data_IF_686260597364
#
_entry.id   IF_686260597364
#
_cell.length_a   1.000
_cell.length_b   1.000
_cell.length_c   1.000
_cell.angle_alpha   90.00
_cell.angle_beta   90.00
_cell.angle_gamma   90.00
#
_symmetry.space_group_name_H-M   'P 1'
#
loop_
_entity.id
_entity.type
_entity.pdbx_description
1 polymer ?
#
# COMPACT_ATOMS: atom_id res chain seq x y z
N UNK A 1 -25.46 24.92 -29.10
CA UNK A 1 -25.04 26.15 -29.48
C UNK A 1 -25.59 27.72 -28.49
N UNK A 2 -25.31 26.76 -27.19
CA UNK A 2 -25.17 28.14 -26.11
C UNK A 2 -23.57 28.21 -25.51
N UNK A 3 -22.92 27.35 -26.03
CA UNK A 3 -21.34 28.03 -25.88
C UNK A 3 -21.00 28.56 -26.87
N UNK A 4 -21.10 28.88 -28.22
CA UNK A 4 -21.20 29.81 -28.84
C UNK A 4 -21.50 31.05 -28.66
N UNK A 5 -22.35 31.24 -28.50
CA UNK A 5 -23.73 32.17 -27.78
C UNK A 5 -22.69 32.97 -26.45
N UNK A 6 -22.25 32.24 -25.81
CA UNK A 6 -21.40 32.83 -24.39
C UNK A 6 -19.78 33.67 -24.91
N UNK A 7 -18.98 32.67 -25.96
CA UNK A 7 -18.15 33.22 -26.66
C UNK A 7 -18.53 34.97 -27.67
N UNK A 8 -19.72 34.80 -27.89
CA UNK A 8 -19.40 36.13 -28.94
C UNK A 8 -20.10 37.30 -28.07
N UNK A 9 -20.23 37.37 -26.80
CA UNK A 9 -20.65 37.98 -25.67
C UNK A 9 -19.37 38.86 -24.95
N UNK A 10 -18.37 37.36 -24.65
CA UNK A 10 -17.10 37.78 -24.43
C UNK A 10 -16.28 38.61 -25.23
N UNK A 11 -16.48 38.51 -26.52
CA UNK A 11 -15.72 38.99 -27.60
C UNK A 11 -17.03 40.68 -27.46
N UNK A 12 -17.62 40.95 -27.01
CA UNK A 12 -18.35 42.48 -27.05
C UNK A 12 -17.74 43.09 -26.14
N UNK A 13 -17.12 42.32 -25.14
CA UNK A 13 -17.00 43.06 -23.62
C UNK A 13 -15.29 43.58 -24.11
N UNK A 14 -15.22 43.38 -25.29
CA UNK A 14 -13.53 44.37 -25.20
C UNK A 14 -12.56 43.21 -24.95
N UNK A 15 -12.22 42.46 -24.68
CA UNK A 15 -11.08 41.87 -24.60
C UNK A 15 -10.92 41.45 -25.97
N UNK A 16 -9.18 41.39 -25.99
CA UNK A 16 -8.17 40.99 -26.87
C UNK A 16 -8.69 39.35 -27.26
N UNK A 17 -8.66 39.28 -28.38
CA UNK A 17 -8.76 37.32 -29.03
C UNK A 17 -7.75 37.06 -27.91
N UNK A 18 -6.52 37.42 -27.77
CA UNK A 18 -5.51 36.71 -26.96
C UNK A 18 -5.55 36.19 -25.24
N UNK A 19 -6.67 37.54 -24.83
CA UNK A 19 -6.94 37.14 -23.80
C UNK A 19 -7.94 36.10 -22.69
N UNK A 20 -8.84 35.92 -24.58
CA UNK A 20 -9.75 34.71 -24.28
C UNK A 20 -9.02 33.29 -24.70
N UNK A 21 -7.98 33.46 -25.44
CA UNK A 21 -7.31 32.25 -25.63
C UNK A 21 -6.27 31.41 -24.25
N UNK A 22 -5.71 32.82 -24.10
CA UNK A 22 -5.01 32.48 -22.64
C UNK A 22 -5.73 32.00 -21.34
N UNK A 23 -6.71 32.76 -21.05
CA UNK A 23 -7.64 32.37 -20.19
C UNK A 23 -8.38 31.10 -19.75
N UNK A 24 -8.98 30.08 -21.44
CA UNK A 24 -9.25 29.01 -21.86
C UNK A 24 -7.88 28.17 -21.79
N UNK A 25 -6.68 28.25 -21.67
CA UNK A 25 -5.33 27.68 -21.43
C UNK A 25 -5.09 27.59 -20.22
N UNK A 26 -5.42 28.53 -19.39
CA UNK A 26 -5.16 28.92 -17.96
C UNK A 26 -6.33 27.70 -17.28
N UNK A 27 -6.93 27.88 -17.48
CA UNK A 27 -8.34 26.73 -17.04
C UNK A 27 -7.78 25.50 -17.20
N UNK A 28 -7.57 25.05 -18.70
CA UNK A 28 -6.85 23.60 -18.86
C UNK A 28 -5.66 23.30 -18.28
N UNK A 29 -4.85 23.73 -18.11
CA UNK A 29 -3.55 23.90 -17.09
C UNK A 29 -3.92 23.56 -15.23
N UNK A 30 -4.86 24.41 -15.00
CA UNK A 30 -5.02 24.32 -13.46
C UNK A 30 -6.30 23.52 -13.35
N UNK A 31 -7.07 22.55 -14.47
CA UNK A 31 -8.04 21.63 -14.39
C UNK A 31 -6.92 20.35 -14.18
N UNK A 32 -5.89 20.19 -15.36
CA UNK A 32 -5.00 19.55 -15.14
C UNK A 32 -4.08 19.08 -13.54
N UNK A 33 -3.93 20.43 -13.13
CA UNK A 33 -3.16 20.01 -12.12
C UNK A 33 -3.66 19.72 -10.73
N UNK A 34 -5.11 20.21 -10.67
CA UNK A 34 -6.17 20.41 -10.35
C UNK A 34 -6.16 18.17 -9.81
N UNK A 35 -6.31 17.90 -10.99
CA UNK A 35 -6.49 16.30 -10.96
C UNK A 35 -5.07 15.36 -10.28
N UNK A 36 -3.81 15.82 -11.34
CA UNK A 36 -2.77 15.68 -10.55
C UNK A 36 -2.63 15.56 -9.38
N UNK A 37 -2.80 16.66 -8.21
CA UNK A 37 -2.56 17.58 -6.76
C UNK A 37 -3.26 16.72 -5.92
N UNK A 38 -4.80 16.39 -6.34
CA UNK A 38 -5.40 15.72 -5.17
C UNK A 38 -5.16 14.73 -4.48
N UNK A 39 -5.62 14.33 -3.58
CA UNK A 39 -5.52 13.66 -2.37
C UNK A 39 -6.16 12.47 -2.76
N UNK A 40 -5.46 11.41 -2.71
CA UNK A 40 -6.10 10.15 -3.35
C UNK A 40 -5.87 9.21 -2.17
N UNK A 41 -7.26 8.17 -1.80
CA UNK A 41 -6.88 6.42 -1.21
C UNK A 41 -6.09 5.71 -2.31
N UNK A 42 -4.77 6.09 -1.54
CA UNK A 42 -3.55 4.42 -1.80
C UNK A 42 -3.74 3.11 -1.12
N UNK A 43 -4.33 2.34 -1.51
CA UNK A 43 -3.88 0.30 -0.96
C UNK A 43 -3.00 0.32 -1.36
N UNK A 44 -1.72 -0.32 -0.54
CA UNK A 44 -0.54 -1.04 -0.67
C UNK A 44 -0.90 -2.01 -0.25
N UNK A 45 -0.16 -3.07 -0.93
CA UNK A 45 -0.70 -4.54 -1.21
C UNK A 45 0.94 -4.96 -0.93
N UNK A 46 1.48 -5.73 0.14
CA UNK A 46 2.68 -6.25 0.47
C UNK A 46 2.67 -7.76 0.38
N UNK A 47 3.21 -8.28 -0.30
CA UNK A 47 3.84 -9.70 -0.78
C UNK A 47 4.95 -10.15 -0.49
N UNK A 48 5.51 -10.83 0.27
CA UNK A 48 6.98 -11.02 0.51
C UNK A 48 6.93 -12.50 1.19
N UNK A 49 8.18 -13.35 1.04
CA UNK A 49 8.63 -14.36 1.46
C UNK A 49 9.39 -13.99 2.57
N UNK A 50 9.31 -14.32 4.18
CA UNK A 50 10.30 -13.95 4.86
C UNK A 50 10.39 -14.87 5.90
N UNK A 51 11.65 -14.95 7.18
CA UNK A 51 11.77 -15.68 8.37
C UNK A 51 11.57 -15.42 9.42
N UNK A 52 11.15 -13.95 9.13
CA UNK A 52 10.59 -13.09 10.45
C UNK A 52 10.02 -12.20 9.92
N UNK A 53 8.32 -12.23 10.65
CA UNK A 53 7.63 -11.85 10.68
C UNK A 53 6.69 -10.68 12.62
N UNK A 54 6.79 -9.26 12.28
CA UNK A 54 6.80 -9.29 13.28
C UNK A 54 5.28 -8.24 13.28
N UNK A 55 4.12 -8.85 14.08
CA UNK A 55 2.89 -7.91 13.70
C UNK A 55 2.65 -7.62 15.26
N UNK A 56 1.94 -5.81 14.89
CA UNK A 56 1.51 -5.58 16.70
C UNK A 56 -0.10 -5.56 16.28
N UNK A 57 -1.08 -6.58 16.92
CA UNK A 57 -2.14 -7.54 16.54
C UNK A 57 -3.53 -5.82 16.73
N UNK A 58 -4.30 -5.65 16.46
CA UNK A 58 -5.50 -4.27 16.82
C UNK A 58 -6.36 -5.24 17.24
N UNK A 59 -7.46 -4.77 17.42
CA UNK A 59 -8.64 -4.98 18.10
C UNK A 59 -9.95 -5.64 16.73
N UNK A 60 -10.02 -7.15 16.78
CA UNK A 60 -10.50 -7.75 15.71
C UNK A 60 -10.58 -9.24 15.99
N UNK A 61 -11.84 -9.78 15.29
CA UNK A 61 -12.19 -11.36 15.77
C UNK A 61 -11.61 -12.09 14.68
N UNK A 62 -11.08 -11.28 13.75
CA UNK A 62 -9.86 -11.98 12.44
C UNK A 62 -8.62 -12.67 13.37
N UNK A 63 -8.40 -12.01 14.72
CA UNK A 63 -6.73 -12.49 15.12
C UNK A 63 -7.37 -13.34 15.60
N UNK A 64 -7.95 -14.56 15.35
CA UNK A 64 -8.50 -15.77 16.16
C UNK A 64 -7.36 -17.08 15.25
N UNK A 65 -6.64 -17.70 15.68
CA UNK A 65 -5.86 -18.52 14.99
C UNK A 65 -5.86 -20.10 15.68
N UNK A 66 -6.47 -20.80 14.56
CA UNK A 66 -6.80 -22.40 14.75
C UNK A 66 -5.22 -23.12 14.91
N UNK A 67 -4.85 -23.68 16.01
CA UNK A 67 -3.63 -24.19 16.47
C UNK A 67 -3.88 -25.86 16.62
N UNK A 68 -3.14 -26.35 16.24
CA UNK A 68 -3.30 -28.40 15.93
C UNK A 68 -2.84 -28.60 17.44
N UNK A 69 -3.18 -29.74 17.28
CA UNK A 69 -3.17 -30.66 19.08
C UNK A 69 -1.82 -30.37 19.32
N UNK A 70 -0.77 -30.87 18.19
CA UNK A 70 0.69 -30.93 18.87
C UNK A 70 1.52 -30.01 18.47
N UNK A 71 0.45 -28.66 18.85
CA UNK A 71 1.43 -27.56 19.18
C UNK A 71 1.74 -27.48 20.74
N UNK A 72 2.96 -27.12 21.02
CA UNK A 72 3.02 -26.87 22.56
C UNK A 72 2.95 -24.98 22.69
N UNK A 73 1.97 -25.30 23.52
CA UNK A 73 1.95 -23.68 24.18
C UNK A 73 2.72 -23.42 25.87
N UNK A 74 3.47 -22.54 25.77
CA UNK A 74 4.69 -22.30 26.54
C UNK A 74 4.00 -20.92 27.28
N UNK A 75 4.14 -20.81 28.60
CA UNK A 75 3.56 -19.59 29.09
C UNK A 75 4.86 -19.72 30.21
N UNK A 76 6.21 -18.47 29.34
CA UNK A 76 7.19 -18.33 30.26
C UNK A 76 7.18 -18.16 31.88
N UNK A 77 6.48 -17.01 32.39
CA UNK A 77 6.12 -16.72 33.91
C UNK A 77 5.38 -17.57 34.31
N UNK A 78 4.31 -18.35 33.76
CA UNK A 78 3.98 -19.31 34.66
C UNK A 78 5.06 -20.87 34.91
N UNK A 79 6.12 -21.00 33.54
CA UNK A 79 6.54 -22.39 33.42
C UNK A 79 6.19 -23.46 33.16
N UNK A 80 4.72 -23.21 32.91
CA UNK A 80 3.75 -23.93 32.55
C UNK A 80 3.44 -24.42 31.02
N UNK A 81 3.29 -25.93 30.51
CA UNK A 81 2.59 -25.95 29.31
C UNK A 81 1.16 -25.90 29.38
N UNK A 82 0.58 -25.44 28.56
CA UNK A 82 -1.24 -25.39 28.64
C UNK A 82 -1.29 -26.35 27.67
N UNK A 83 -2.02 -27.35 28.64
CA UNK A 83 -2.49 -28.83 27.49
C UNK A 83 -3.52 -28.23 26.51
N UNK A 84 -3.55 -28.66 25.40
CA UNK A 84 -4.97 -28.76 24.28
C UNK A 84 -5.92 -29.87 24.80
N UNK A 85 -6.81 -29.73 24.48
CA UNK A 85 -8.20 -30.87 25.12
C UNK A 85 -8.96 -30.59 23.93
N UNK A 86 -8.85 -31.40 23.04
CA UNK A 86 -9.93 -31.87 21.88
C UNK A 86 -9.68 -31.94 20.98
N UNK A 87 -10.76 -31.60 19.85
CA UNK A 87 -10.31 -31.66 17.94
C UNK A 87 -10.03 -30.17 18.01
N UNK A 88 -10.35 -29.73 18.28
CA UNK A 88 -10.51 -28.06 17.25
C UNK A 88 -9.77 -27.21 18.64
N UNK A 89 -8.79 -26.16 19.00
CA UNK A 89 -8.16 -25.68 19.77
C UNK A 89 -7.86 -24.46 19.09
N UNK A 90 -8.37 -22.94 19.54
CA UNK A 90 -8.24 -21.85 18.74
C UNK A 90 -7.44 -20.86 20.05
N UNK A 91 -6.45 -19.72 19.34
CA UNK A 91 -6.08 -19.05 20.20
C UNK A 91 -6.83 -17.38 19.78
N UNK A 92 -7.11 -16.51 20.61
CA UNK A 92 -7.52 -15.63 20.77
C UNK A 92 -6.63 -14.57 21.00
N UNK A 93 -5.83 -13.53 20.10
CA UNK A 93 -4.66 -13.16 20.51
C UNK A 93 -5.75 -11.56 20.67
N UNK A 94 -5.08 -10.90 22.25
CA UNK A 94 -5.78 -9.86 22.41
C UNK A 94 -4.74 -8.71 21.61
N UNK A 95 -6.07 -7.72 21.89
CA UNK A 95 -5.15 -6.62 21.17
C UNK A 95 -3.69 -5.59 21.86
N UNK A 96 -3.14 -5.09 20.81
CA UNK A 96 -2.12 -4.56 21.86
C UNK A 96 -0.90 -5.54 22.03
N UNK A 97 -0.69 -6.53 21.60
CA UNK A 97 -0.06 -7.88 21.36
C UNK A 97 0.85 -7.76 20.16
N UNK A 98 2.13 -7.96 20.54
CA UNK A 98 3.13 -7.85 19.27
C UNK A 98 3.87 -9.58 19.73
N UNK A 99 3.04 -9.76 18.19
CA UNK A 99 3.61 -11.78 17.47
C UNK A 99 4.77 -11.40 17.04
N UNK A 100 5.78 -12.38 17.03
CA UNK A 100 7.18 -12.23 16.19
C UNK A 100 6.73 -13.65 16.20
N UNK A 101 6.44 -14.40 14.44
CA UNK A 101 6.56 -15.11 13.99
C UNK A 101 8.02 -15.50 13.45
N UNK A 102 8.68 -16.33 13.68
CA UNK A 102 9.96 -16.90 13.57
C UNK A 102 10.04 -18.49 12.51
N UNK A 103 11.00 -18.59 11.78
CA UNK A 103 10.74 -19.73 11.33
C UNK A 103 12.46 -20.21 11.90
N UNK A 104 12.56 -21.46 12.95
CA UNK A 104 13.87 -22.50 13.55
C UNK A 104 14.57 -22.95 12.39
N UNK A 105 15.31 -22.86 11.71
CA UNK A 105 15.93 -23.45 10.42
C UNK A 105 16.45 -25.00 10.93
N UNK A 106 16.83 -24.91 12.57
CA UNK A 106 17.63 -26.05 12.72
C UNK A 106 16.75 -26.83 13.00
N UNK A 107 15.80 -26.77 13.49
CA UNK A 107 14.49 -27.49 13.52
C UNK A 107 13.27 -27.60 12.54
N UNK A 108 13.45 -26.77 11.74
CA UNK A 108 12.33 -26.88 10.65
C UNK A 108 11.05 -26.59 11.39
N UNK A 109 10.94 -25.79 12.33
CA UNK A 109 9.60 -25.30 13.15
C UNK A 109 9.19 -24.06 13.06
N UNK A 110 8.10 -23.47 12.82
CA UNK A 110 7.26 -22.46 13.10
C UNK A 110 7.46 -22.07 14.55
N UNK A 111 7.79 -20.72 14.98
CA UNK A 111 7.92 -20.63 16.62
C UNK A 111 7.01 -19.12 16.27
N UNK A 112 5.92 -19.00 16.88
CA UNK A 112 4.96 -17.88 17.43
C UNK A 112 5.64 -17.25 18.64
N UNK A 113 6.14 -16.31 18.81
CA UNK A 113 6.19 -15.48 20.23
C UNK A 113 5.53 -14.55 20.57
N UNK A 114 4.38 -14.85 21.63
CA UNK A 114 3.40 -13.46 21.99
C UNK A 114 3.49 -12.79 23.01
N UNK A 115 3.79 -11.39 23.06
CA UNK A 115 4.26 -10.46 23.93
C UNK A 115 3.66 -9.09 23.95
N UNK A 116 2.60 -9.79 25.11
CA UNK A 116 2.10 -8.05 25.61
C UNK A 116 2.72 -7.26 27.18
N UNK A 117 3.54 -5.87 26.31
CA UNK A 117 4.09 -5.03 27.56
C UNK A 117 3.72 -4.17 28.28
N UNK A 118 2.09 -4.42 28.16
CA UNK A 118 1.12 -3.65 29.13
C UNK A 118 1.04 -3.96 30.99
N UNK A 119 1.60 -3.30 31.39
CA UNK A 119 1.33 -4.16 32.95
C UNK A 119 0.31 -4.31 33.46
N UNK A 120 0.19 -5.80 33.64
CA UNK A 120 -0.92 -6.90 33.77
C UNK A 120 -1.79 -7.38 33.16
N UNK A 121 -1.19 -6.67 31.54
CA UNK A 121 -1.37 -7.15 30.25
C UNK A 121 -1.57 -8.67 30.01
N UNK A 122 -2.23 -9.12 29.01
CA UNK A 122 -2.59 -10.35 28.55
C UNK A 122 -2.33 -10.74 27.22
N UNK A 123 -1.92 -11.47 26.28
CA UNK A 123 -1.43 -11.98 24.77
C UNK A 123 -2.96 -12.14 24.49
N UNK A 124 -3.75 -12.91 25.49
CA UNK A 124 -5.25 -13.43 25.02
C UNK A 124 -5.54 -14.60 26.13
N UNK A 125 -6.21 -15.52 25.02
CA UNK A 125 -7.10 -16.97 25.70
C UNK A 125 -6.91 -17.88 24.35
N UNK A 126 -7.08 -19.12 25.54
CA UNK A 126 -6.51 -20.21 24.10
C UNK A 126 -8.23 -20.64 24.48
N UNK A 127 -9.12 -21.41 23.86
CA UNK A 127 -10.12 -21.85 23.56
C UNK A 127 -9.82 -23.45 23.29
N UNK A 128 -10.40 -24.69 23.93
CA UNK A 128 -10.21 -25.55 24.00
C UNK A 128 -11.09 -26.01 24.61
N UNK A 129 -12.36 -27.40 23.94
CA UNK A 129 -13.05 -28.06 23.98
C UNK A 129 -14.21 -27.07 24.56
N UNK A 130 -14.61 -26.16 24.13
CA UNK A 130 -15.31 -24.95 24.47
C UNK A 130 -15.14 -24.39 26.43
N UNK A 131 -13.94 -24.65 26.57
CA UNK A 131 -13.08 -24.29 27.61
C UNK A 131 -11.68 -22.69 27.23
N UNK A 132 -12.27 -21.72 28.36
CA UNK A 132 -11.58 -20.53 27.87
C UNK A 132 -10.35 -21.04 28.84
N UNK A 133 -8.81 -20.70 28.28
CA UNK A 133 -7.84 -20.65 29.40
C UNK A 133 -6.76 -18.90 29.29
N UNK A 134 -6.56 -18.42 30.15
CA UNK A 134 -6.29 -16.89 30.13
C UNK A 134 -5.04 -17.21 29.79
N UNK A 135 -4.17 -16.70 29.06
CA UNK A 135 -2.95 -16.37 28.62
C UNK A 135 -2.13 -15.50 29.46
N UNK A 136 -0.97 -15.58 30.00
CA UNK A 136 -0.18 -14.45 30.54
C UNK A 136 0.27 -13.66 29.89
N UNK A 137 2.03 -12.65 30.08
CA UNK A 137 2.17 -11.75 29.15
C UNK A 137 3.12 -12.10 27.99
N UNK A 138 3.65 -13.13 27.87
CA UNK A 138 4.91 -13.68 27.51
C UNK A 138 4.24 -15.12 27.12
N UNK A 139 3.78 -15.47 26.28
CA UNK A 139 3.77 -17.07 25.79
C UNK A 139 4.68 -17.68 24.05
N UNK A 140 4.87 -18.53 24.02
CA UNK A 140 5.81 -19.45 22.97
C UNK A 140 4.68 -20.06 22.66
N UNK A 141 4.12 -20.21 21.13
CA UNK A 141 3.88 -21.43 20.65
C UNK A 141 4.54 -22.07 19.74
N UNK A 142 5.12 -23.23 20.18
CA UNK A 142 5.90 -23.94 19.33
C UNK A 142 5.18 -25.37 18.55
N UNK A 143 5.23 -25.21 16.96
CA UNK A 143 4.66 -26.10 16.01
C UNK A 143 5.33 -27.29 16.00
N UNK A 144 5.11 -28.54 16.49
CA UNK A 144 6.67 -29.12 16.43
C UNK A 144 6.12 -30.31 15.47
N UNK A 145 5.26 -30.43 14.47
CA UNK A 145 5.12 -31.25 13.28
C UNK A 145 4.86 -30.54 11.96
N UNK A 146 5.59 -30.75 11.01
CA UNK A 146 5.38 -30.44 9.96
C UNK A 146 4.17 -30.46 9.14
N UNK A 147 3.47 -29.35 9.39
CA UNK A 147 2.20 -29.51 8.50
C UNK A 147 1.88 -27.70 8.07
N UNK A 148 0.99 -27.58 6.76
CA UNK A 148 0.96 -26.03 6.68
C UNK A 148 -0.21 -24.96 7.19
N UNK A 149 0.12 -24.25 7.77
CA UNK A 149 -0.10 -23.10 8.71
C UNK A 149 -0.58 -21.84 7.86
N UNK A 150 -2.19 -21.50 8.63
CA UNK A 150 -2.51 -20.06 7.75
C UNK A 150 -2.65 -19.35 9.23
N UNK A 151 -2.49 -18.17 9.08
CA UNK A 151 -2.27 -16.77 10.50
C UNK A 151 -3.06 -15.84 9.57
N UNK A 152 -4.42 -15.89 9.89
CA UNK A 152 -5.28 -14.19 9.37
C UNK A 152 -4.69 -13.33 10.47
N UNK A 153 -4.20 -12.11 9.85
CA UNK A 153 -4.11 -11.07 11.19
C UNK A 153 -4.81 -10.04 10.41
N UNK A 154 -5.21 -8.89 11.35
CA UNK A 154 -5.29 -7.40 11.30
C UNK A 154 -4.34 -6.66 12.58
N UNK A 155 -3.81 -6.01 12.20
CA UNK A 155 -2.32 -5.00 12.97
C UNK A 155 -1.48 -4.44 12.17
N UNK A 156 -0.54 -3.56 12.48
CA UNK A 156 0.46 -3.18 11.92
C UNK A 156 1.03 -4.62 12.01
N UNK A 157 2.36 -4.03 11.01
CA UNK A 157 3.37 -5.19 10.60
C UNK A 157 4.40 -4.64 9.87
N UNK A 158 5.93 -5.10 10.83
CA UNK A 158 7.46 -5.03 9.87
C UNK A 158 7.77 -6.85 9.57
N UNK A 159 8.11 -6.56 8.30
CA UNK A 159 8.91 -7.29 7.40
C UNK A 159 10.13 -7.24 7.73
N UNK A 160 10.91 -8.41 7.78
CA UNK A 160 12.50 -8.43 7.89
C UNK A 160 12.93 -7.51 8.64
N UNK A 161 12.83 -7.99 10.14
CA UNK A 161 13.22 -7.69 11.42
C UNK A 161 14.84 -7.36 11.67
N UNK A 162 15.15 -6.61 12.33
CA UNK A 162 16.79 -6.60 12.34
C UNK A 162 17.84 -7.05 12.45
N UNK A 163 18.84 -6.93 11.46
CA UNK A 163 20.27 -8.22 11.79
C UNK A 163 20.89 -7.74 12.59
N UNK A 164 20.39 -7.59 14.25
CA UNK A 164 21.21 -7.68 15.53
C UNK A 164 21.71 -9.05 15.11
N UNK A 165 22.89 -8.65 15.83
CA UNK A 165 23.89 -10.30 16.05
C UNK A 165 23.49 -11.30 16.45
N UNK A 166 22.69 -12.20 15.97
CA UNK A 166 22.61 -13.48 16.02
C UNK A 166 21.19 -14.64 15.69
N UNK A 167 20.56 -13.40 14.84
CA UNK A 167 19.26 -13.29 14.23
C UNK A 167 19.42 -13.85 12.81
N UNK A 168 19.68 -14.94 11.98
CA UNK A 168 19.78 -15.40 10.45
C UNK A 168 17.84 -15.57 9.91
N UNK A 169 17.20 -14.41 10.25
CA UNK A 169 15.80 -14.47 9.95
C UNK A 169 15.54 -13.03 8.96
N UNK A 170 15.69 -12.96 7.93
CA UNK A 170 15.32 -12.11 7.01
C UNK A 170 14.19 -12.13 5.84
N UNK A 171 14.30 -11.27 4.96
CA UNK A 171 13.03 -11.27 4.30
C UNK A 171 14.38 -11.60 3.60
N UNK A 172 13.53 -12.61 2.27
CA UNK A 172 13.91 -13.09 0.86
C UNK A 172 13.81 -12.27 0.08
N UNK A 173 12.42 -12.54 -0.87
CA UNK A 173 11.61 -12.08 -1.56
C UNK A 173 10.71 -10.87 -1.67
N UNK A 174 10.06 -9.86 -2.25
CA UNK A 174 8.90 -9.25 -1.68
C UNK A 174 8.65 -8.10 -2.92
N UNK A 175 7.59 -7.99 -2.96
CA UNK A 175 7.11 -6.48 -3.78
C UNK A 175 5.95 -5.94 -3.23
N UNK A 176 5.95 -4.39 -2.95
CA UNK A 176 5.12 -3.56 -2.78
C UNK A 176 4.43 -2.96 -3.61
N UNK A 177 3.36 -3.34 -4.06
CA UNK A 177 2.19 -2.87 -5.05
C UNK A 177 1.19 -1.48 -4.44
N UNK A 178 1.29 -0.61 -5.19
CA UNK A 178 0.43 0.48 -4.27
C UNK A 178 -0.74 0.83 -6.08
N UNK A 179 -1.92 0.65 -5.21
CA UNK A 179 -3.17 0.74 -6.12
C UNK A 179 -3.87 1.82 -5.50
N UNK A 180 -4.17 2.60 -6.63
CA UNK A 180 -4.50 3.80 -6.39
C UNK A 180 -5.76 4.08 -7.19
N UNK A 181 -7.14 4.77 -6.28
CA UNK A 181 -8.14 5.08 -7.02
C UNK A 181 -8.17 6.12 -7.92
N UNK A 182 -8.95 6.41 -9.04
CA UNK A 182 -9.52 7.44 -9.70
C UNK A 182 -9.92 8.83 -8.93
N UNK A 183 -9.99 10.21 -9.38
CA UNK A 183 -10.44 11.07 -8.91
C UNK A 183 -11.80 11.56 -8.85
N UNK A 184 -12.19 10.55 -10.30
CA UNK A 184 -13.64 11.27 -10.90
C UNK A 184 -14.31 9.89 -11.08
N UNK A 185 -13.94 8.72 -10.47
CA UNK A 185 -14.14 7.20 -10.82
C UNK A 185 -13.85 6.60 -9.87
N UNK A 186 -14.41 5.14 -9.80
CA UNK A 186 -14.14 4.08 -8.92
C UNK A 186 -13.18 3.04 -9.52
N UNK A 187 -12.93 3.85 -10.62
CA UNK A 187 -11.99 2.58 -10.91
C UNK A 187 -10.40 2.64 -10.42
N UNK A 188 -10.17 1.22 -9.81
CA UNK A 188 -8.35 1.51 -9.51
C UNK A 188 -7.34 0.83 -10.51
N UNK A 189 -6.38 1.71 -10.09
CA UNK A 189 -5.01 1.32 -11.33
C UNK A 189 -3.87 1.53 -10.31
N UNK A 190 -3.46 0.45 -11.12
CA UNK A 190 -1.10 0.19 -10.44
C UNK A 190 -0.68 1.82 -10.67
N UNK A 191 -0.27 2.85 -9.69
CA UNK A 191 0.08 3.41 -9.36
C UNK A 191 1.52 3.55 -8.84
N UNK A 192 2.40 2.57 -8.81
CA UNK A 192 3.58 1.48 -8.11
C UNK A 192 3.42 0.65 -7.95
N UNK A 193 4.98 -0.16 -8.42
CA UNK A 193 5.31 -1.36 -7.96
C UNK A 193 6.92 -1.53 -7.67
N UNK A 194 6.98 -1.89 -6.49
CA UNK A 194 8.27 -1.86 -5.99
C UNK A 194 9.01 -3.26 -5.77
N UNK A 195 9.59 -3.69 -6.73
CA UNK A 195 10.72 -5.25 -5.84
C UNK A 195 11.40 -5.00 -4.27
N UNK A 196 11.10 -5.55 -3.81
CA UNK A 196 12.07 -5.64 -2.31
C UNK A 196 13.24 -7.00 -2.14
N UNK A 197 14.54 -6.32 -1.76
CA UNK A 197 15.66 -7.22 -2.06
C UNK A 197 15.69 -8.03 -0.72
N UNK A 198 16.59 -8.91 -0.97
CA UNK A 198 17.08 -10.17 0.26
C UNK A 198 17.05 -8.98 1.36
N UNK A 199 16.95 -9.17 2.69
CA UNK A 199 17.67 -8.29 4.24
C UNK A 199 16.57 -6.46 3.81
N UNK A 200 15.89 -6.29 3.18
CA UNK A 200 15.22 -4.97 3.25
C UNK A 200 13.93 -5.48 4.52
N UNK A 201 14.17 -4.29 5.33
CA UNK A 201 12.96 -4.32 6.58
C UNK A 201 11.99 -3.27 5.82
N UNK A 202 10.67 -3.58 6.12
CA UNK A 202 9.65 -2.92 5.91
C UNK A 202 8.65 -2.24 6.64
N UNK A 203 8.09 -0.92 7.05
CA UNK A 203 7.38 -0.46 6.94
C UNK A 203 6.28 0.70 6.78
N UNK A 204 4.92 0.20 7.01
CA UNK A 204 3.89 1.15 6.73
C UNK A 204 3.30 2.05 7.32
N UNK A 205 3.06 3.44 7.03
CA UNK A 205 2.95 4.53 7.58
C UNK A 205 1.49 5.46 7.49
N UNK A 206 0.84 6.05 8.14
CA UNK A 206 -0.04 6.57 7.41
C UNK A 206 0.36 8.91 7.73
N UNK A 207 1.93 8.56 7.82
CA UNK A 207 2.16 10.35 7.73
C UNK A 207 4.20 9.37 7.06
N UNK A 208 4.18 11.03 6.63
CA UNK A 208 5.84 11.08 5.97
C UNK A 208 6.92 11.51 6.82
N UNK A 209 6.60 11.34 8.44
CA UNK A 209 7.16 11.80 9.64
C UNK A 209 7.46 9.98 9.92
N UNK A 210 6.77 8.90 9.84
CA UNK A 210 6.42 7.46 9.96
C UNK A 210 6.36 7.50 12.19
N UNK A 211 5.27 8.41 12.36
CA UNK A 211 4.59 8.57 13.77
C UNK A 211 3.43 7.62 13.73
N UNK A 212 2.71 7.20 12.82
CA UNK A 212 1.70 6.81 12.98
C UNK A 212 2.04 5.34 11.99
N UNK A 213 1.83 4.01 12.87
CA UNK A 213 1.71 2.56 11.88
C UNK A 213 0.30 2.72 11.50
N UNK A 214 -0.17 2.00 10.41
CA UNK A 214 -1.01 1.92 9.57
C UNK A 214 -1.46 0.11 10.21
N UNK A 215 -2.62 0.06 10.09
CA UNK A 215 -3.94 -1.28 10.52
C UNK A 215 -4.30 -2.04 9.04
N UNK A 216 -2.79 -2.84 9.06
CA UNK A 216 -3.15 -3.52 7.50
C UNK A 216 -4.14 -5.10 8.04
N UNK A 217 -4.51 -5.40 7.11
CA UNK A 217 -5.48 -7.00 6.92
C UNK A 217 -4.45 -7.60 6.01
N UNK A 218 -4.20 -8.60 6.13
CA UNK A 218 -3.30 -9.97 5.83
C UNK A 218 -3.63 -11.59 6.05
N UNK A 219 -2.51 -12.17 5.71
CA UNK A 219 -2.62 -13.47 6.16
C UNK A 219 -1.03 -13.62 6.05
N UNK A 220 -0.70 -14.51 6.92
CA UNK A 220 0.64 -15.10 6.52
C UNK A 220 0.47 -16.93 6.42
N UNK A 221 1.36 -17.83 5.60
CA UNK A 221 1.03 -18.55 5.16
C UNK A 221 2.48 -19.17 6.02
N UNK A 222 2.47 -20.72 6.19
CA UNK A 222 4.31 -21.22 6.49
C UNK A 222 3.67 -22.57 5.84
N UNK A 223 4.45 -23.11 5.15
CA UNK A 223 5.57 -24.36 4.91
C UNK A 223 5.68 -24.90 4.90
N UNK A 224 6.62 -26.07 5.77
CA UNK A 224 7.46 -26.82 6.24
C UNK A 224 8.60 -27.04 5.36
N UNK A 225 9.93 -26.20 5.64
CA UNK A 225 10.74 -26.49 4.65
C UNK A 225 11.23 -24.77 3.41
N UNK A 226 9.71 -24.09 3.90
CA UNK A 226 9.89 -22.97 2.93
C UNK A 226 10.25 -21.80 4.36
N UNK A 227 10.25 -20.54 3.04
CA UNK A 227 9.89 -19.20 4.06
C UNK A 227 8.44 -19.05 4.33
N UNK A 228 8.02 -17.89 5.26
CA UNK A 228 6.95 -17.80 5.30
C UNK A 228 6.26 -16.93 4.53
N UNK A 229 5.27 -17.14 3.46
CA UNK A 229 4.81 -16.26 2.64
C UNK A 229 3.64 -15.32 3.23
N UNK A 230 4.00 -13.87 3.68
CA UNK A 230 3.06 -12.93 3.82
C UNK A 230 2.48 -11.98 2.78
N UNK A 231 1.17 -11.89 2.78
CA UNK A 231 0.48 -11.16 1.57
C UNK A 231 -0.87 -10.18 3.00
N UNK A 232 -0.22 -8.98 2.93
CA UNK A 232 -0.98 -7.72 3.94
C UNK A 232 -1.79 -6.78 2.96
N UNK A 233 -2.76 -5.81 2.98
CA UNK A 233 -3.05 -5.36 2.29
C UNK A 233 -3.85 -3.87 3.29
N UNK A 234 -3.80 -2.78 3.13
CA UNK A 234 -4.00 -1.10 3.63
C UNK A 234 -4.35 -0.16 3.35
N UNK A 235 -4.88 1.06 3.54
CA UNK A 235 -4.83 1.92 3.24
C UNK A 235 -3.84 3.09 3.85
N UNK A 236 -3.00 3.52 3.07
CA UNK A 236 -1.39 3.98 3.81
C UNK A 236 -0.84 4.91 2.63
N UNK A 237 -0.01 5.89 3.15
CA UNK A 237 0.58 7.08 2.49
C UNK A 237 1.67 6.60 1.94
N UNK A 238 2.61 5.99 2.88
CA UNK A 238 3.80 5.30 2.56
C UNK A 238 4.64 4.32 2.99
N UNK A 239 4.77 3.38 2.15
CA UNK A 239 6.02 2.26 2.89
C UNK A 239 7.72 2.91 2.76
N UNK A 240 7.80 2.50 4.23
CA UNK A 240 9.00 2.84 4.12
C UNK A 240 10.09 1.29 4.32
N UNK A 241 11.13 1.43 3.09
CA UNK A 241 12.12 0.46 3.08
C UNK A 241 13.87 0.76 3.37
N UNK A 242 13.57 -0.12 4.62
CA UNK A 242 15.17 0.06 5.35
C UNK A 242 16.17 -1.09 4.26
N UNK A 243 17.59 -0.57 3.91
CA UNK A 243 17.94 -1.45 3.48
C UNK A 243 19.44 -1.26 3.87
N UNK A 244 19.99 -2.46 4.97
CA UNK A 244 21.32 -2.62 4.98
C UNK A 244 22.40 -2.15 3.91
N UNK A 245 23.05 -0.82 4.79
CA UNK A 245 24.30 0.00 3.75
C UNK A 245 23.75 0.53 2.82
N UNK A 246 22.65 1.37 2.97
CA UNK A 246 22.29 2.31 2.12
C UNK A 246 21.54 3.37 2.94
N UNK A 247 20.70 4.07 2.47
CA UNK A 247 19.78 5.37 3.12
C UNK A 247 18.22 4.37 3.15
N UNK A 248 17.64 3.54 2.25
CA UNK A 248 16.46 3.02 2.57
C UNK A 248 16.11 3.66 1.59
N UNK A 249 14.27 3.57 1.01
CA UNK A 249 13.78 4.08 -0.03
C UNK A 249 11.90 4.34 0.64
N UNK A 250 11.49 5.23 -0.06
CA UNK A 250 10.27 5.87 0.29
C UNK A 250 9.18 4.73 -1.00
N UNK A 251 9.01 3.76 -0.53
CA UNK A 251 7.78 3.91 -1.81
C UNK A 251 6.58 4.25 -1.87
N UNK A 252 6.31 4.97 -2.82
CA UNK A 252 4.93 5.94 -2.76
C UNK A 252 4.73 6.26 -4.42
N UNK A 253 3.06 6.73 -4.56
CA UNK A 253 2.91 7.19 -5.94
C UNK A 253 3.57 8.39 -6.40
N UNK A 254 4.32 7.93 -7.26
CA UNK A 254 4.92 9.29 -8.13
C UNK A 254 3.69 9.66 -9.09
N UNK A 255 4.28 11.70 -9.20
CA UNK A 255 3.52 12.05 -10.12
C UNK A 255 3.33 11.48 -11.54
N UNK A 256 4.80 10.92 -11.81
CA UNK A 256 4.69 10.47 -13.25
C UNK A 256 3.91 9.32 -13.06
N UNK A 257 3.76 8.29 -12.30
CA UNK A 257 2.93 7.45 -12.81
C UNK A 257 1.68 7.97 -12.94
N UNK A 258 1.10 8.77 -11.98
CA UNK A 258 0.00 9.13 -12.31
C UNK A 258 -0.34 10.09 -13.97
N UNK A 259 0.00 10.53 -14.07
CA UNK A 259 -0.11 11.02 -15.48
C UNK A 259 0.02 9.91 -17.05
N UNK A 260 0.87 8.96 -16.29
CA UNK A 260 1.36 7.97 -17.28
C UNK A 260 0.49 7.08 -17.25
N UNK A 261 -0.15 6.63 -15.76
CA UNK A 261 -1.36 5.38 -15.84
C UNK A 261 -2.89 5.69 -15.35
N UNK A 262 -2.98 7.01 -14.70
CA UNK A 262 -3.93 7.55 -14.43
C UNK A 262 -5.34 7.96 -15.58
N UNK A 263 -6.37 7.11 -16.19
CA UNK A 263 -7.09 7.10 -17.03
C UNK A 263 -8.03 8.68 -17.23
N UNK A 264 -8.04 9.34 -15.72
CA UNK A 264 -8.76 10.85 -16.71
C UNK A 264 -8.01 11.40 -16.48
N UNK A 265 -6.52 11.63 -16.35
CA UNK A 265 -5.21 12.11 -16.89
C UNK A 265 -4.95 11.80 -17.83
N UNK A 266 -5.25 10.72 -18.77
CA UNK A 266 -4.83 10.36 -19.83
C UNK A 266 -5.75 10.79 -21.09
N UNK A 267 -7.52 10.99 -20.47
CA UNK A 267 -8.49 11.34 -21.50
C UNK A 267 -8.65 12.80 -21.74
N UNK A 268 -8.15 13.49 -20.40
CA UNK A 268 -7.68 14.87 -20.08
C UNK A 268 -6.64 14.94 -21.05
N UNK A 269 -5.49 14.94 -21.11
CA UNK A 269 -4.67 15.12 -21.64
C UNK A 269 -4.73 14.68 -23.45
N UNK A 270 -5.47 13.78 -23.82
CA UNK A 270 -5.64 13.42 -25.02
C UNK A 270 -6.80 14.45 -26.09
N UNK A 271 -7.71 14.62 -25.07
CA UNK A 271 -8.21 15.89 -25.22
C UNK A 271 -7.95 17.51 -25.66
N UNK A 272 -6.85 17.50 -25.12
CA UNK A 272 -6.04 18.88 -25.32
C UNK A 272 -5.39 18.46 -26.22
N UNK A 273 -4.81 17.08 -26.93
CA UNK A 273 -3.58 16.99 -28.01
C UNK A 273 -5.08 17.51 -29.05
N UNK A 274 -6.35 16.81 -28.53
CA UNK A 274 -6.74 17.17 -29.98
C UNK A 274 -7.30 18.21 -30.36
N UNK A 275 -7.57 19.28 -29.23
CA UNK A 275 -8.02 20.57 -29.19
C UNK A 275 -6.19 21.50 -30.15
N UNK A 276 -5.57 21.33 -29.63
CA UNK A 276 -4.35 21.64 -30.42
C UNK A 276 -3.88 21.36 -31.57
N UNK A 277 -4.30 20.12 -31.92
CA UNK A 277 -4.42 19.61 -33.79
C UNK A 277 -5.32 20.19 -34.14
N UNK A 278 -6.22 20.16 -33.64
CA UNK A 278 -7.43 21.29 -34.66
C UNK A 278 -7.15 22.65 -34.55
N UNK A 279 -6.63 23.12 -33.92
CA UNK A 279 -6.26 24.75 -33.86
C UNK A 279 -5.07 24.91 -34.93
N UNK A 280 -4.14 24.20 -34.85
CA UNK A 280 -3.13 24.05 -36.27
C UNK A 280 -3.92 24.07 -37.45
N UNK A 281 -4.45 22.71 -37.43
CA UNK A 281 -4.83 22.35 -38.93
C UNK A 281 -5.58 23.43 -39.25
N UNK A 282 -6.43 24.32 -38.42
CA UNK A 282 -7.22 25.89 -38.75
C UNK A 282 -6.36 26.89 -39.20
N UNK A 283 -5.20 27.15 -38.64
CA UNK A 283 -3.92 27.65 -39.03
C UNK A 283 -3.26 27.68 -40.30
N UNK A 284 -3.08 26.42 -40.35
CA UNK A 284 -2.60 26.03 -41.81
C UNK A 284 -3.57 26.08 -42.78
N UNK A 285 -4.99 26.09 -42.76
CA UNK A 285 -6.11 26.12 -43.66
C UNK A 285 -6.08 27.53 -44.00
N UNK A 286 -6.19 28.29 -43.06
CA UNK A 286 -5.98 29.76 -43.00
C UNK A 286 -4.88 30.30 -43.77
N UNK A 287 -3.54 29.92 -43.98
CA UNK A 287 -2.43 30.32 -44.39
C UNK A 287 -2.43 29.93 -45.91
N UNK A 288 -2.87 28.47 -46.10
CA UNK A 288 -3.16 28.13 -47.77
C UNK A 288 -4.32 29.06 -48.53
N UNK A 289 -5.31 29.29 -47.62
CA UNK A 289 -6.41 30.09 -48.07
C UNK A 289 -6.65 31.72 -48.25
N UNK A 290 -5.05 31.89 -47.43
CA UNK A 290 -4.79 33.91 -47.48
C UNK A 290 -4.78 33.95 -48.78
N UNK A 291 -5.61 34.76 -49.70
CA UNK A 291 -4.96 35.20 -50.68
C UNK A 291 -3.85 35.99 -50.61
N UNK A 292 -2.97 36.15 -51.46
CA UNK A 292 -1.53 37.35 -51.26
C UNK A 292 -2.06 38.82 -51.65
N UNK A 293 -2.31 39.98 -50.83
CA UNK A 293 -2.82 40.93 -50.80
C UNK A 293 -1.81 41.25 -52.41
N UNK A 294 -2.35 41.79 -53.56
CA UNK A 294 -1.75 42.17 -54.48
C UNK A 294 -0.93 43.65 -54.52
N UNK A 295 -0.04 43.91 -54.09
CA UNK A 295 0.42 45.47 -54.50
C UNK A 295 0.19 46.34 -54.95
N UNK A 296 -0.87 47.25 -55.19
CA UNK A 296 -1.14 48.01 -56.34
C UNK A 296 0.30 48.81 -56.66
N UNK A 297 0.44 48.40 -57.84
CA UNK A 297 1.58 49.07 -58.34
C UNK A 297 1.55 50.15 -57.90
N UNK A 298 2.31 50.98 -57.14
CA UNK A 298 2.97 52.82 -57.50
C UNK A 298 3.69 52.86 -58.84
N UNK A 299 3.51 53.82 -59.33
CA UNK A 299 4.00 54.29 -60.49
C UNK A 299 2.89 55.08 -61.38
N UNK A 300 3.58 56.55 -61.48
CA UNK A 300 4.44 57.55 -61.05
C UNK A 300 3.76 58.68 -60.75
#
# INVERSE_FOLDING_TARGET
>A
MIVARRLRHLMQCGWPRRLIILSIVTVMISLLAYVMFAERVNIYTVSAKTDILKVTIAENGINQWEIPQHAEIIDFFAAEQIPLEGSESYIHVAAGTVATMTIDHNKERLVITLENNSEGGSVGEVESNFNYTPLGQYVDIVFTQPQQLIFPFRGSMILGDDVAAGVDAVLREGSIRIIEQELLGDVRYISGEFQLDEGDRVTLHNDFEYQQDVVLRGFVRYEPGEPMAVTAHGETTVARVERMGSTGYDAKTSMWKRFANDPVVIAMTSLYAVMFLILEMMVLLRSIFAVPRTEEQQSP
#
